data_IF_775026083395
#
_entry.id   IF_775026083395
#
_cell.length_a   1.000
_cell.length_b   1.000
_cell.length_c   1.000
_cell.angle_alpha   90.00
_cell.angle_beta   90.00
_cell.angle_gamma   90.00
#
_symmetry.space_group_name_H-M   'P 1'
#
loop_
_entity.id
_entity.type
_entity.pdbx_description
1 polymer ?
#
# COMPACT_ATOMS: atom_id res chain seq x y z
N UNK A 1 -9.31 19.96 -21.92
CA UNK A 1 -8.90 18.95 -20.69
C UNK A 1 -7.33 18.59 -20.73
N UNK A 2 -7.59 18.73 -19.43
CA UNK A 2 -6.14 19.04 -18.64
C UNK A 2 -5.32 17.80 -18.66
N UNK A 3 -4.02 18.06 -19.32
CA UNK A 3 -3.25 16.61 -19.02
C UNK A 3 -3.48 15.77 -17.96
N UNK A 4 -3.63 16.12 -16.56
CA UNK A 4 -4.14 15.21 -15.08
C UNK A 4 -4.57 14.67 -15.48
N UNK A 5 -6.19 15.02 -16.15
CA UNK A 5 -7.45 13.95 -16.07
C UNK A 5 -7.19 12.78 -17.29
N UNK A 6 -6.75 13.01 -17.96
CA UNK A 6 -5.32 12.12 -19.45
C UNK A 6 -5.01 10.92 -18.28
N UNK A 7 -4.22 11.34 -17.73
CA UNK A 7 -2.94 10.72 -16.74
C UNK A 7 -4.05 9.99 -15.13
N UNK A 8 -4.72 9.99 -15.02
CA UNK A 8 -5.92 10.19 -13.76
C UNK A 8 -6.55 8.87 -14.65
N UNK A 9 -7.26 9.07 -15.84
CA UNK A 9 -8.06 8.20 -16.25
C UNK A 9 -7.49 6.95 -16.95
N UNK A 10 -6.08 7.18 -17.77
CA UNK A 10 -5.21 5.85 -17.66
C UNK A 10 -4.98 5.43 -16.69
N UNK A 11 -4.65 5.98 -15.30
CA UNK A 11 -4.12 5.50 -14.22
C UNK A 11 -5.45 4.35 -13.51
N UNK A 12 -6.71 4.82 -14.07
CA UNK A 12 -7.83 4.40 -13.47
C UNK A 12 -8.06 2.84 -14.11
N UNK A 13 -7.69 3.43 -15.64
CA UNK A 13 -8.17 1.91 -16.83
C UNK A 13 -7.11 0.50 -16.14
N UNK A 14 -5.58 0.72 -16.57
CA UNK A 14 -5.06 0.26 -15.76
C UNK A 14 -5.40 -1.04 -14.27
N UNK A 15 -5.56 0.19 -13.31
CA UNK A 15 -5.85 -0.20 -12.27
C UNK A 15 -7.35 -1.04 -11.62
N UNK A 16 -8.05 -0.94 -12.61
CA UNK A 16 -9.14 -1.57 -12.30
C UNK A 16 -8.81 -2.68 -12.99
N UNK A 17 -8.42 -2.96 -14.33
CA UNK A 17 -7.86 -4.30 -15.21
C UNK A 17 -7.28 -4.96 -13.89
N UNK A 18 -6.18 -4.71 -13.30
CA UNK A 18 -5.30 -5.37 -12.44
C UNK A 18 -6.20 -5.66 -11.17
N UNK A 19 -7.55 -5.22 -10.83
CA UNK A 19 -8.53 -5.66 -10.05
C UNK A 19 -8.84 -6.40 -10.33
N UNK A 20 -9.19 -6.17 -10.89
CA UNK A 20 -10.56 -7.53 -12.27
C UNK A 20 -9.85 -8.68 -11.89
N UNK A 21 -8.92 -8.90 -12.39
CA UNK A 21 -7.72 -9.90 -12.39
C UNK A 21 -7.64 -10.68 -11.34
N UNK A 22 -7.04 -9.45 -10.14
CA UNK A 22 -7.03 -10.02 -9.04
C UNK A 22 -7.75 -10.67 -8.25
N UNK A 23 -8.73 -9.74 -8.07
CA UNK A 23 -10.22 -10.06 -7.51
C UNK A 23 -10.99 -11.69 -7.87
N UNK A 24 -10.25 -12.21 -9.34
CA UNK A 24 -10.95 -13.30 -9.72
C UNK A 24 -10.33 -14.26 -9.57
N UNK A 25 -9.19 -14.17 -8.88
CA UNK A 25 -8.55 -15.22 -8.50
C UNK A 25 -8.51 -15.74 -6.69
N UNK A 26 -8.60 -17.48 -6.66
CA UNK A 26 -9.02 -17.77 -5.70
C UNK A 26 -7.54 -17.61 -4.51
N UNK A 27 -8.08 -16.89 -3.45
CA UNK A 27 -6.60 -16.13 -2.52
C UNK A 27 -6.92 -17.29 -1.35
N UNK A 28 -5.55 -16.86 -1.33
CA UNK A 28 -4.99 -18.00 -0.32
C UNK A 28 -5.20 -16.89 1.07
N UNK A 29 -5.41 -16.81 1.89
CA UNK A 29 -5.75 -16.12 3.22
C UNK A 29 -4.60 -15.89 3.91
N UNK A 30 -3.69 -14.82 3.69
CA UNK A 30 -2.42 -14.26 4.24
C UNK A 30 -2.68 -12.71 4.09
N UNK A 31 -1.69 -12.64 5.70
CA UNK A 31 -1.97 -11.43 6.11
C UNK A 31 -1.68 -10.06 4.73
N UNK A 32 -0.62 -10.46 4.40
CA UNK A 32 0.02 -9.46 3.33
C UNK A 32 -0.97 -9.63 1.82
N UNK A 33 -1.53 -10.16 1.86
CA UNK A 33 -2.96 -10.49 0.51
C UNK A 33 -3.83 -9.90 0.91
N UNK A 34 -4.03 -9.39 2.14
CA UNK A 34 -5.45 -8.89 2.76
C UNK A 34 -4.96 -7.63 2.84
N UNK A 35 -3.48 -6.97 3.41
CA UNK A 35 -3.15 -5.81 2.94
C UNK A 35 -3.35 -5.00 1.58
N UNK A 36 -2.61 -5.84 1.17
CA UNK A 36 -2.38 -5.34 -1.04
C UNK A 36 -3.87 -5.49 -1.23
N UNK A 37 -4.72 -5.83 -1.21
CA UNK A 37 -6.39 -5.98 -1.26
C UNK A 37 -6.95 -4.60 -1.05
N UNK A 38 -7.08 -4.30 0.64
CA UNK A 38 -7.09 -3.00 1.10
C UNK A 38 -6.25 -1.57 0.04
N UNK A 39 -5.10 -2.12 0.33
CA UNK A 39 -3.95 -0.68 -1.14
C UNK A 39 -4.37 -0.31 -1.99
N UNK A 40 -5.25 -1.71 -2.79
CA UNK A 40 -5.59 -1.50 -4.20
C UNK A 40 -6.58 -1.07 -4.38
N UNK A 41 -7.61 -1.38 -3.02
CA UNK A 41 -9.41 -0.63 -3.01
C UNK A 41 -9.06 0.64 -2.66
N UNK A 42 -8.30 1.62 -2.07
CA UNK A 42 -8.01 2.39 -1.61
C UNK A 42 -7.12 3.03 -2.63
N UNK A 43 -6.65 2.52 -3.54
CA UNK A 43 -5.93 3.63 -5.09
C UNK A 43 -6.76 3.64 -6.04
N UNK A 44 -7.91 2.69 -5.92
CA UNK A 44 -9.43 2.76 -6.68
C UNK A 44 -10.20 4.15 -6.72
N UNK A 45 -10.04 4.16 -5.11
CA UNK A 45 -11.30 4.97 -4.54
C UNK A 45 -11.02 6.00 -4.86
N UNK A 46 -9.37 6.81 -4.52
CA UNK A 46 -8.70 7.81 -4.43
C UNK A 46 -8.60 7.88 -6.03
N UNK A 47 -8.82 7.38 -6.95
CA UNK A 47 -8.75 7.70 -8.22
C UNK A 47 -10.16 8.18 -9.12
N UNK A 48 -11.48 7.91 -8.58
CA UNK A 48 -12.72 7.88 -8.31
C UNK A 48 -13.07 9.08 -8.07
N UNK A 49 -12.19 9.60 -6.91
CA UNK A 49 -12.63 10.94 -6.25
C UNK A 49 -12.10 11.67 -7.17
N UNK A 50 -11.15 11.44 -7.41
CA UNK A 50 -10.19 12.74 -7.89
C UNK A 50 -10.76 13.04 -9.53
N UNK A 51 -10.95 12.19 -9.94
CA UNK A 51 -11.71 11.95 -11.64
C UNK A 51 -13.22 12.57 -11.74
N UNK A 52 -14.17 12.61 -10.51
CA UNK A 52 -15.40 12.91 -10.02
C UNK A 52 -15.42 14.36 -10.07
N UNK A 53 -14.29 14.88 -9.07
CA UNK A 53 -13.72 15.87 -8.72
C UNK A 53 -13.42 17.14 -9.61
N UNK A 54 -12.93 16.50 -11.10
CA UNK A 54 -12.57 16.97 -11.99
C UNK A 54 -13.62 17.08 -13.26
N UNK A 55 -14.70 16.73 -12.82
CA UNK A 55 -16.32 16.78 -14.01
C UNK A 55 -15.96 18.42 -14.06
N UNK A 56 -16.49 18.99 -15.00
CA UNK A 56 -17.14 19.85 -15.37
C UNK A 56 -18.06 20.80 -14.57
N UNK A 57 -19.19 19.42 -14.31
CA UNK A 57 -20.30 20.36 -13.28
C UNK A 57 -19.69 20.19 -12.14
N UNK A 58 -19.23 19.32 -11.78
CA UNK A 58 -18.64 19.49 -10.14
C UNK A 58 -18.38 20.84 -10.02
N UNK A 59 -17.12 21.69 -11.17
CA UNK A 59 -16.61 22.92 -10.85
C UNK A 59 -17.40 24.19 -10.94
N UNK A 60 -18.61 23.96 -11.18
CA UNK A 60 -19.82 24.81 -11.00
C UNK A 60 -20.32 24.74 -9.13
N UNK A 61 -19.97 23.84 -8.56
CA UNK A 61 -20.48 23.57 -7.45
C UNK A 61 -19.36 23.49 -6.46
N UNK A 62 -18.63 24.61 -5.92
CA UNK A 62 -17.15 24.88 -5.10
C UNK A 62 -17.71 23.63 -3.79
N UNK A 63 -19.01 23.60 -2.98
CA UNK A 63 -18.67 23.01 -2.03
C UNK A 63 -18.45 21.19 -1.97
N UNK A 64 -19.23 21.39 -2.98
CA UNK A 64 -19.45 19.45 -3.23
C UNK A 64 -18.06 19.11 -4.35
N UNK A 65 -17.04 20.01 -4.79
CA UNK A 65 -15.70 19.84 -5.26
C UNK A 65 -14.90 19.91 -3.78
N UNK A 66 -15.07 20.77 -2.80
CA UNK A 66 -14.39 20.76 -1.40
C UNK A 66 -14.55 19.88 -0.49
N UNK A 67 -15.52 19.50 -0.79
CA UNK A 67 -16.50 18.11 0.14
C UNK A 67 -15.74 16.48 -1.24
N UNK A 68 -15.14 16.46 -1.91
CA UNK A 68 -14.83 15.14 -2.56
C UNK A 68 -13.22 15.52 -2.62
N UNK A 69 -12.74 16.70 -2.50
CA UNK A 69 -11.32 16.96 -2.22
C UNK A 69 -11.05 16.30 -0.71
N UNK A 70 -11.88 16.31 0.13
CA UNK A 70 -11.47 16.29 1.80
C UNK A 70 -11.48 14.72 1.86
N UNK A 71 -12.72 14.22 1.00
CA UNK A 71 -12.96 12.85 1.03
C UNK A 71 -11.34 12.21 0.37
N UNK A 72 -10.83 12.84 -0.70
CA UNK A 72 -9.57 12.33 -1.37
C UNK A 72 -8.48 12.75 -0.54
N UNK A 73 -8.12 13.44 0.28
CA UNK A 73 -7.51 14.21 1.09
C UNK A 73 -7.65 12.74 2.32
N UNK A 74 -8.46 12.33 2.90
CA UNK A 74 -8.82 11.11 4.20
C UNK A 74 -8.23 10.12 3.74
N UNK A 75 -8.71 9.58 2.31
CA UNK A 75 -8.23 8.30 1.61
C UNK A 75 -6.77 8.40 1.44
N UNK A 76 -6.33 9.42 0.74
CA UNK A 76 -4.82 9.30 1.11
C UNK A 76 -4.11 8.90 2.25
N UNK A 77 -4.58 9.41 3.39
CA UNK A 77 -3.85 9.46 4.78
C UNK A 77 -4.22 8.01 5.51
N UNK A 78 -5.33 7.24 5.13
CA UNK A 78 -5.41 5.80 5.12
C UNK A 78 -4.83 4.86 4.30
N UNK A 79 -4.11 5.40 3.27
CA UNK A 79 -3.10 4.96 2.16
C UNK A 79 -2.07 4.43 2.67
N UNK A 80 -1.36 5.73 2.97
CA UNK A 80 -0.04 5.45 3.74
C UNK A 80 -0.04 4.95 5.03
N UNK A 81 -0.80 5.07 5.60
CA UNK A 81 -0.76 4.00 6.97
C UNK A 81 -0.70 2.52 6.87
N UNK A 82 -1.84 2.25 5.48
CA UNK A 82 -1.49 1.03 4.97
C UNK A 82 -0.04 0.59 4.60
N UNK A 83 0.47 0.99 4.10
CA UNK A 83 1.59 0.61 3.28
C UNK A 83 2.56 1.26 4.43
N UNK A 84 2.34 1.67 5.68
CA UNK A 84 3.29 1.65 6.79
C UNK A 84 3.29 0.36 7.70
N UNK A 85 1.82 -0.44 7.21
CA UNK A 85 1.48 -1.70 8.04
C UNK A 85 2.20 -2.46 7.49
N UNK A 86 2.18 -2.44 5.97
CA UNK A 86 2.86 -3.52 5.34
C UNK A 86 4.32 -3.91 5.31
N UNK A 87 4.55 -2.66 6.02
CA UNK A 87 6.33 -2.77 6.36
C UNK A 87 6.45 -3.12 7.80
N UNK A 88 5.56 -2.78 8.65
CA UNK A 88 5.92 -3.38 9.85
C UNK A 88 5.83 -4.75 9.87
N UNK A 89 4.53 -5.49 9.02
CA UNK A 89 4.40 -6.74 8.34
C UNK A 89 5.68 -7.30 7.65
N UNK A 90 6.04 -6.93 7.12
CA UNK A 90 7.48 -7.58 6.26
C UNK A 90 8.54 -7.78 7.41
N UNK A 91 8.65 -6.51 8.32
CA UNK A 91 9.96 -6.95 9.33
C UNK A 91 9.56 -7.66 10.55
N UNK A 92 8.29 -7.82 10.80
CA UNK A 92 8.00 -9.09 11.78
C UNK A 92 7.79 -10.28 11.75
N UNK A 93 7.23 -10.39 10.05
CA UNK A 93 6.87 -11.52 9.52
C UNK A 93 5.60 -11.56 9.57
N UNK A 94 5.11 -13.17 8.49
CA UNK A 94 3.91 -12.58 7.64
C UNK A 94 2.21 -13.03 8.72
N UNK A 95 2.88 -13.55 9.61
CA UNK A 95 2.22 -14.06 11.03
C UNK A 95 2.03 -13.27 11.96
N UNK A 96 2.81 -12.16 11.70
CA UNK A 96 2.48 -10.77 12.56
C UNK A 96 0.64 -10.41 12.96
N UNK A 97 0.16 -10.53 13.95
CA UNK A 97 -0.97 -9.38 13.99
C UNK A 97 -0.77 -8.37 14.93
N UNK A 98 -1.39 -6.87 14.42
CA UNK A 98 -1.25 -5.86 15.06
C UNK A 98 -2.47 -5.98 16.43
N UNK A 99 -1.67 -5.76 17.85
CA UNK A 99 -2.67 -5.91 18.62
C UNK A 99 -4.04 -4.63 18.71
N UNK A 100 -4.85 -5.01 18.90
CA UNK A 100 -6.29 -4.12 19.04
C UNK A 100 -6.31 -2.80 19.42
N UNK A 101 -5.56 -2.36 20.34
CA UNK A 101 -5.14 -1.27 20.63
C UNK A 101 -4.43 -0.16 19.96
N UNK A 102 -3.24 -0.78 18.85
CA UNK A 102 -2.68 0.10 18.00
C UNK A 102 -3.40 0.18 16.89
N UNK A 103 -4.43 -1.12 16.50
CA UNK A 103 -5.78 -0.31 15.54
C UNK A 103 -6.40 0.77 16.23
N UNK A 104 -6.50 0.39 17.09
CA UNK A 104 -7.99 2.01 17.55
C UNK A 104 -6.55 3.36 17.78
N UNK A 105 -5.78 3.07 18.33
CA UNK A 105 -5.35 4.45 18.32
C UNK A 105 -5.09 5.11 16.74
N UNK A 106 -4.44 4.08 15.89
CA UNK A 106 -4.34 4.17 14.18
C UNK A 106 -5.90 4.96 13.71
N UNK A 107 -6.83 4.51 14.03
CA UNK A 107 -8.30 4.84 13.83
C UNK A 107 -8.55 6.55 14.40
N UNK A 108 -8.43 6.18 15.82
CA UNK A 108 -8.76 7.52 16.29
C UNK A 108 -8.06 8.36 15.76
N UNK A 109 -6.35 8.23 15.80
CA UNK A 109 -5.57 9.43 14.83
C UNK A 109 -6.35 10.12 13.41
N UNK A 110 -6.68 8.66 12.93
CA UNK A 110 -7.03 9.35 11.20
C UNK A 110 -8.11 9.90 11.51
N UNK A 111 -8.96 9.48 12.29
CA UNK A 111 -10.29 10.39 12.64
C UNK A 111 -10.23 11.74 13.53
N UNK A 112 -9.60 11.67 13.86
CA UNK A 112 -8.76 13.71 14.33
C UNK A 112 -8.17 14.24 12.86
N UNK A 113 -7.61 13.54 12.28
CA UNK A 113 -7.00 14.46 10.81
C UNK A 113 -7.94 14.85 10.07
N UNK A 114 -9.10 13.29 10.04
CA UNK A 114 -10.28 13.54 9.12
C UNK A 114 -11.33 14.98 9.67
N UNK A 115 -11.19 15.31 10.57
CA UNK A 115 -11.86 16.45 11.21
C UNK A 115 -11.63 17.21 11.18
N UNK A 116 -10.11 18.03 11.32
CA UNK A 116 -9.27 18.39 10.55
C UNK A 116 -9.26 18.77 9.29
N UNK A 117 -9.46 18.05 8.85
CA UNK A 117 -8.95 18.31 7.35
C UNK A 117 -10.58 18.67 6.64
N UNK A 118 -11.69 18.16 7.07
CA UNK A 118 -13.16 18.51 7.06
C UNK A 118 -13.21 20.44 7.60
N UNK A 119 -12.97 20.53 8.77
CA UNK A 119 -13.05 21.78 9.17
C UNK A 119 -11.88 22.39 8.32
N UNK A 120 -11.14 22.73 7.62
CA UNK A 120 -10.14 23.52 7.32
C UNK A 120 -10.72 24.29 5.90
N UNK A 121 -10.61 25.21 5.59
CA UNK A 121 -10.92 25.63 4.55
C UNK A 121 -10.19 25.32 3.33
N UNK A 122 -10.74 25.47 2.45
CA UNK A 122 -10.02 24.92 0.77
C UNK A 122 -10.72 26.19 -0.01
N UNK A 123 -8.89 26.40 -0.79
CA UNK A 123 -9.06 27.37 -1.91
C UNK A 123 -8.58 26.61 -2.96
N UNK A 124 -9.28 27.12 -4.10
CA UNK A 124 -8.89 26.62 -5.86
C UNK A 124 -8.07 28.08 -6.64
N UNK A 125 -7.40 27.52 -6.70
CA UNK A 125 -6.21 28.32 -7.82
C UNK A 125 -7.08 28.07 -9.74
N UNK A 126 -7.68 29.09 -10.29
CA UNK A 126 -7.99 28.98 -11.57
C UNK A 126 -7.48 29.42 -12.51
N UNK A 127 -7.30 28.59 -13.76
CA UNK A 127 -6.22 29.82 -14.82
C UNK A 127 -7.47 30.50 -15.57
N UNK A 128 -6.79 31.05 -16.84
CA UNK A 128 -7.45 31.58 -17.39
C UNK A 128 -8.92 31.91 -18.21
N UNK A 129 -9.18 30.16 -18.19
CA UNK A 129 -10.27 30.22 -18.74
C UNK A 129 -11.45 29.52 -17.79
N UNK A 130 -10.93 29.29 -16.16
CA UNK A 130 -12.13 29.26 -15.17
C UNK A 130 -11.94 28.22 -14.84
N UNK A 131 -11.01 27.39 -14.92
CA UNK A 131 -10.77 25.69 -14.77
C UNK A 131 -9.74 25.74 -13.84
N UNK A 132 -10.38 25.25 -12.47
CA UNK A 132 -9.62 24.69 -11.27
C UNK A 132 -8.05 24.38 -11.68
N UNK A 133 -7.06 24.49 -11.41
CA UNK A 133 -5.66 23.92 -11.79
C UNK A 133 -5.04 23.29 -10.49
N UNK A 134 -5.11 23.99 -9.29
CA UNK A 134 -4.46 23.59 -8.20
C UNK A 134 -5.58 23.79 -7.03
N UNK A 135 -5.42 23.18 -5.82
CA UNK A 135 -5.26 23.12 -4.71
C UNK A 135 -4.98 22.98 -3.27
N UNK A 136 -5.15 24.16 -2.68
CA UNK A 136 -4.40 24.62 -1.83
C UNK A 136 -5.31 24.94 -0.26
N UNK A 137 -4.74 25.49 0.81
CA UNK A 137 -5.21 24.95 2.27
C UNK A 137 -4.57 24.29 3.31
N UNK A 138 -5.28 24.49 4.52
CA UNK A 138 -4.17 24.08 5.56
C UNK A 138 -4.66 22.67 5.57
N UNK A 139 -5.53 21.57 5.30
CA UNK A 139 -6.26 20.64 5.35
C UNK A 139 -5.02 20.16 4.27
N UNK A 140 -4.84 20.08 2.98
CA UNK A 140 -3.97 20.17 2.36
C UNK A 140 -2.32 20.04 2.76
N UNK A 141 -1.94 20.83 3.54
CA UNK A 141 -0.27 21.19 3.83
C UNK A 141 -0.72 19.96 4.96
N UNK A 142 -1.51 19.83 6.03
CA UNK A 142 -1.23 18.27 6.90
C UNK A 142 -1.30 17.41 6.29
N UNK A 143 -2.09 16.87 5.14
CA UNK A 143 -1.75 15.70 4.71
C UNK A 143 -1.01 15.35 3.23
N UNK A 144 0.00 16.47 3.59
CA UNK A 144 1.17 16.16 2.49
C UNK A 144 2.68 16.55 3.71
N UNK A 145 2.20 16.75 4.66
CA UNK A 145 3.01 16.70 5.92
C UNK A 145 3.01 15.25 6.32
N UNK A 146 2.39 15.09 6.79
CA UNK A 146 1.79 13.48 6.99
C UNK A 146 2.28 12.34 6.16
N UNK A 147 2.42 12.38 4.87
CA UNK A 147 1.79 11.60 3.78
C UNK A 147 3.83 11.36 4.19
N UNK A 148 4.61 12.56 3.90
CA UNK A 148 6.25 12.53 3.94
C UNK A 148 6.59 11.70 5.09
N UNK A 149 6.17 12.36 6.55
CA UNK A 149 6.40 11.46 7.63
C UNK A 149 6.18 10.27 7.88
N UNK A 150 5.05 9.69 6.89
CA UNK A 150 5.07 8.39 6.79
C UNK A 150 6.31 7.52 6.23
N UNK A 151 6.34 8.32 4.46
CA UNK A 151 7.35 7.75 3.99
C UNK A 151 8.83 7.69 4.73
N UNK A 152 9.19 9.30 5.72
CA UNK A 152 10.64 9.03 6.17
C UNK A 152 10.42 7.79 7.37
N UNK A 153 9.48 7.39 7.82
CA UNK A 153 9.18 6.32 8.62
C UNK A 153 9.36 4.89 7.93
N UNK A 154 8.90 4.53 6.61
CA UNK A 154 9.47 3.76 6.20
C UNK A 154 10.52 3.54 5.53
N UNK A 155 11.36 4.55 5.24
CA UNK A 155 12.30 4.93 4.55
C UNK A 155 13.85 4.27 5.93
N UNK A 156 13.77 5.06 7.47
CA UNK A 156 14.33 4.45 8.72
C UNK A 156 13.95 3.18 8.89
N UNK A 157 12.54 2.53 9.13
CA UNK A 157 12.54 1.24 9.27
C UNK A 157 13.44 -0.03 8.22
N UNK A 158 13.53 0.62 6.84
CA UNK A 158 13.88 -0.31 5.69
C UNK A 158 15.52 -0.11 6.38
N UNK A 159 15.68 1.07 6.16
CA UNK A 159 17.25 1.19 6.36
C UNK A 159 18.26 0.64 7.46
N UNK A 160 16.94 0.47 8.51
CA UNK A 160 17.78 -0.26 9.95
C UNK A 160 17.20 -1.53 10.06
N UNK A 161 16.39 -2.47 8.75
CA UNK A 161 16.36 -3.70 8.39
C UNK A 161 16.89 -4.18 7.11
N UNK A 162 18.10 -4.29 7.36
CA UNK A 162 18.93 -4.42 5.34
C UNK A 162 18.30 -5.78 4.81
N UNK A 163 18.39 -7.02 5.95
CA UNK A 163 17.82 -8.05 5.43
C UNK A 163 16.63 -7.95 4.76
N UNK A 164 15.64 -7.21 4.97
CA UNK A 164 14.49 -6.93 4.45
C UNK A 164 14.48 -6.61 2.89
N UNK A 165 15.09 -5.44 2.99
CA UNK A 165 15.49 -4.44 1.83
C UNK A 165 15.93 -5.84 0.49
N UNK A 166 16.73 -6.66 1.10
CA UNK A 166 17.70 -7.81 -0.34
C UNK A 166 16.26 -8.94 -0.69
N UNK A 167 14.78 -8.80 0.29
CA UNK A 167 13.62 -9.55 -0.37
C UNK A 167 12.89 -8.74 -0.81
N UNK A 168 12.78 -9.52 -2.37
CA UNK A 168 11.93 -9.56 -3.29
C UNK A 168 10.43 -8.46 -3.23
N UNK A 169 9.85 -8.68 -1.82
CA UNK A 169 8.88 -8.02 -1.24
C UNK A 169 8.89 -6.70 -0.71
N UNK A 170 10.19 -6.19 -0.39
CA UNK A 170 10.52 -4.79 -0.42
C UNK A 170 10.65 -4.16 -1.22
N UNK A 171 10.69 -4.43 -2.88
CA UNK A 171 10.24 -3.97 -3.82
C UNK A 171 9.43 -2.84 -3.98
N UNK A 172 8.07 -3.07 -3.52
CA UNK A 172 6.86 -2.12 -3.89
C UNK A 172 7.13 -0.76 -2.77
N UNK A 173 7.93 -1.17 -1.78
CA UNK A 173 8.06 0.11 -0.83
C UNK A 173 9.21 0.95 -1.04
N UNK A 174 10.30 0.35 -1.88
CA UNK A 174 11.54 1.02 -2.39
C UNK A 174 11.16 1.92 -3.36
N UNK A 175 10.48 1.39 -4.38
CA UNK A 175 9.75 2.16 -5.49
C UNK A 175 8.56 2.90 -5.06
N UNK A 176 8.00 2.86 -3.82
CA UNK A 176 7.29 4.14 -3.16
C UNK A 176 8.23 5.08 -2.96
N UNK A 177 9.22 5.04 -1.88
CA UNK A 177 10.07 5.91 -1.86
C UNK A 177 10.67 6.94 -2.91
N UNK A 178 11.50 5.85 -3.91
CA UNK A 178 11.80 6.61 -5.05
C UNK A 178 10.60 7.38 -5.80
N UNK A 179 9.87 6.95 -6.43
CA UNK A 179 8.53 7.56 -7.11
C UNK A 179 8.45 8.86 -6.29
N UNK A 180 7.50 8.46 -5.04
CA UNK A 180 7.34 9.79 -4.35
C UNK A 180 8.32 11.04 -4.05
N UNK A 181 9.40 10.91 -4.23
CA UNK A 181 10.70 11.43 -4.53
C UNK A 181 10.37 12.60 -5.84
N UNK A 182 10.79 11.49 -6.84
CA UNK A 182 10.52 11.88 -8.34
C UNK A 182 9.51 13.24 -8.30
N UNK A 183 8.33 12.01 -8.15
CA UNK A 183 7.02 13.02 -8.17
C UNK A 183 6.70 14.29 -7.55
N UNK A 184 7.80 14.51 -6.28
CA UNK A 184 7.44 15.78 -5.37
C UNK A 184 8.58 16.45 -6.42
N UNK A 185 9.55 16.41 -6.57
CA UNK A 185 10.63 16.96 -7.52
C UNK A 185 9.89 17.80 -8.95
N UNK A 186 9.22 16.77 -9.59
CA UNK A 186 8.39 16.74 -10.52
C UNK A 186 7.20 18.42 -10.89
N UNK A 187 6.92 17.99 -9.47
CA UNK A 187 5.29 18.84 -9.15
C UNK A 187 6.03 20.18 -8.32
N UNK A 188 7.11 20.34 -7.85
CA UNK A 188 8.13 21.43 -7.58
C UNK A 188 8.42 22.64 -8.97
N UNK A 189 8.87 21.45 -9.87
CA UNK A 189 9.20 22.08 -11.21
C UNK A 189 7.97 22.60 -12.13
N UNK A 190 6.67 21.83 -12.29
CA UNK A 190 5.55 21.57 -12.80
C UNK A 190 4.26 21.68 -11.80
N UNK A 191 3.93 22.62 -11.15
CA UNK A 191 3.15 22.85 -10.23
C UNK A 191 2.01 22.62 -10.58
N UNK A 192 1.38 22.18 -12.02
CA UNK A 192 0.65 22.13 -12.88
C UNK A 192 0.46 20.36 -12.83
N UNK A 193 0.92 19.59 -12.85
CA UNK A 193 1.02 17.93 -12.51
C UNK A 193 0.73 17.54 -11.13
N UNK A 194 -0.65 17.06 -11.22
CA UNK A 194 -0.62 16.41 -9.75
C UNK A 194 0.17 14.75 -10.19
N UNK A 195 0.66 14.43 -9.72
CA UNK A 195 1.51 13.01 -10.26
C UNK A 195 1.08 11.83 -8.78
N UNK A 196 0.63 12.53 -7.62
CA UNK A 196 0.50 11.70 -6.55
C UNK A 196 -0.18 10.06 -6.99
N UNK A 197 -1.48 10.20 -7.23
CA UNK A 197 -2.16 8.91 -7.87
C UNK A 197 -1.69 8.12 -9.11
N UNK A 198 -1.46 8.95 -10.19
CA UNK A 198 -0.33 8.25 -10.70
C UNK A 198 1.00 7.25 -10.31
N UNK A 199 1.36 7.93 -8.98
CA UNK A 199 2.75 7.54 -8.88
C UNK A 199 2.28 5.81 -7.73
N UNK A 200 0.85 6.32 -6.75
CA UNK A 200 0.48 5.18 -6.27
C UNK A 200 0.06 4.09 -6.71
N UNK A 201 -0.31 3.92 -8.22
CA UNK A 201 -0.83 3.15 -8.86
C UNK A 201 -0.05 2.35 -9.50
N UNK A 202 1.21 3.06 -9.81
CA UNK A 202 2.64 2.32 -10.23
C UNK A 202 2.94 1.86 -9.37
N UNK A 203 2.72 1.70 -7.52
CA UNK A 203 3.48 1.13 -6.77
C UNK A 203 2.61 0.36 -6.51
N UNK A 204 1.14 0.48 -6.39
CA UNK A 204 -0.02 -0.82 -6.35
C UNK A 204 0.34 -1.99 -7.56
N UNK A 205 0.67 -1.30 -8.96
CA UNK A 205 0.90 -2.40 -10.18
C UNK A 205 2.54 -3.36 -9.67
N UNK A 206 3.33 -2.66 -8.94
CA UNK A 206 4.75 -3.09 -9.10
C UNK A 206 4.23 -4.13 -7.43
N UNK A 207 3.38 -3.74 -6.52
CA UNK A 207 3.31 -4.62 -5.34
C UNK A 207 2.16 -5.95 -5.55
N UNK A 208 1.40 -5.51 -6.54
CA UNK A 208 0.87 -6.96 -7.78
C UNK A 208 1.53 -7.90 -7.91
N UNK A 209 2.61 -7.46 -8.95
CA UNK A 209 3.48 -8.30 -9.67
C UNK A 209 4.59 -8.57 -8.54
N UNK A 210 5.15 -8.31 -7.36
CA UNK A 210 5.09 -8.97 -6.42
C UNK A 210 4.76 -9.72 -5.45
N UNK A 211 3.39 -9.72 -5.25
CA UNK A 211 2.93 -10.75 -4.63
C UNK A 211 2.05 -11.94 -5.38
N UNK A 212 2.02 -11.41 -6.25
CA UNK A 212 1.25 -12.48 -7.06
C UNK A 212 2.20 -13.32 -8.38
N UNK A 213 4.03 -13.14 -7.81
CA UNK A 213 5.00 -13.61 -8.96
C UNK A 213 5.32 -15.23 -8.12
N UNK A 214 4.58 -16.09 -9.57
CA UNK A 214 4.61 -17.37 -9.22
C UNK A 214 5.70 -17.89 -8.43
N UNK A 215 7.15 -17.33 -8.91
CA UNK A 215 8.17 -18.06 -8.71
C UNK A 215 8.35 -17.96 -7.08
N UNK A 216 8.25 -16.52 -6.30
CA UNK A 216 7.81 -16.40 -4.89
C UNK A 216 7.18 -17.68 -4.28
N UNK A 217 6.31 -18.14 -4.89
CA UNK A 217 5.32 -18.79 -4.39
C UNK A 217 5.84 -20.14 -4.58
N UNK A 218 6.17 -20.52 -5.40
CA UNK A 218 6.95 -22.04 -5.91
C UNK A 218 8.04 -22.20 -4.60
N UNK A 219 8.61 -20.95 -4.75
CA UNK A 219 10.09 -21.08 -3.67
C UNK A 219 9.26 -21.11 -1.78
N UNK A 220 8.59 -20.76 -2.03
CA UNK A 220 7.87 -20.71 -0.60
C UNK A 220 7.14 -22.14 -0.19
N UNK A 221 6.50 -22.61 -1.70
CA UNK A 221 5.70 -24.19 -1.62
C UNK A 221 6.82 -25.21 -1.32
N UNK A 222 7.86 -24.58 -1.94
CA UNK A 222 9.12 -25.73 -1.57
C UNK A 222 9.56 -25.74 -0.46
N UNK A 223 10.16 -24.79 0.30
CA UNK A 223 10.59 -24.42 1.56
C UNK A 223 10.06 -25.12 2.57
N UNK A 224 8.63 -24.90 2.60
CA UNK A 224 7.58 -25.57 3.42
C UNK A 224 7.90 -27.28 2.54
N UNK A 225 7.29 -27.54 1.60
CA UNK A 225 7.99 -29.01 1.75
C UNK A 225 9.25 -29.66 2.08
N UNK A 226 10.24 -28.75 2.22
CA UNK A 226 11.23 -29.18 2.46
C UNK A 226 11.73 -29.14 3.99
N UNK A 227 11.02 -28.70 4.59
CA UNK A 227 10.95 -28.52 6.36
C UNK A 227 9.88 -29.25 6.61
N UNK A 228 9.04 -30.04 6.14
CA UNK A 228 8.16 -31.09 5.63
C UNK A 228 9.03 -32.30 6.22
N UNK A 229 9.70 -32.34 4.69
CA UNK A 229 10.80 -34.07 4.54
C UNK A 229 11.65 -33.97 5.99
N UNK A 230 12.23 -32.91 5.92
CA UNK A 230 13.13 -32.77 6.93
C UNK A 230 12.92 -33.05 8.35
N UNK A 231 11.52 -32.87 8.83
CA UNK A 231 10.77 -32.97 10.01
C UNK A 231 10.49 -34.54 9.83
N UNK A 232 9.85 -35.15 8.90
CA UNK A 232 9.31 -36.48 8.41
C UNK A 232 10.75 -37.57 8.58
N UNK A 233 12.00 -37.51 8.22
CA UNK A 233 13.00 -37.98 8.30
C UNK A 233 13.76 -37.83 9.49
N UNK A 234 13.87 -36.84 10.68
CA UNK A 234 14.34 -36.92 11.90
C UNK A 234 13.73 -37.86 12.44
N UNK A 235 11.65 -37.58 12.35
CA UNK A 235 11.31 -39.15 13.25
C UNK A 235 11.56 -39.97 12.40
N UNK A 236 11.90 -40.09 11.29
CA UNK A 236 11.96 -41.42 10.94
C UNK A 236 13.88 -42.41 11.48
N UNK A 237 14.33 -40.88 11.83
CA UNK A 237 15.80 -41.48 12.11
C UNK A 237 15.25 -42.05 13.25
N UNK A 238 14.70 -40.97 14.36
CA UNK A 238 14.70 -41.35 15.91
C UNK A 238 13.93 -42.54 16.42
N UNK A 239 12.69 -42.52 15.50
CA UNK A 239 11.82 -44.00 15.23
C UNK A 239 13.05 -45.27 15.35
N UNK A 240 14.20 -45.82 14.05
CA UNK A 240 14.66 -46.55 14.29
C UNK A 240 16.02 -47.07 15.10
N UNK A 241 16.13 -45.10 15.76
CA UNK A 241 16.97 -45.48 16.85
C UNK A 241 16.66 -46.18 17.91
N UNK A 242 15.21 -45.96 18.41
CA UNK A 242 14.65 -46.08 19.57
C UNK A 242 14.87 -47.71 19.16
N UNK A 243 13.74 -48.26 18.16
CA UNK A 243 13.77 -49.85 17.91
C UNK A 243 14.66 -50.56 17.69
N UNK A 244 15.45 -50.06 17.15
CA UNK A 244 17.33 -50.55 17.71
C UNK A 244 17.68 -50.86 18.99
N UNK A 245 17.50 -49.69 19.70
CA UNK A 245 17.71 -50.22 21.20
C UNK A 245 16.93 -51.09 21.79
N UNK A 246 16.04 -50.97 21.86
CA UNK A 246 14.16 -51.80 22.15
C UNK A 246 14.86 -53.08 21.59
N UNK A 247 15.23 -53.78 20.46
CA UNK A 247 15.59 -54.90 20.08
C UNK A 247 16.94 -55.58 20.44
N UNK A 248 17.88 -54.87 20.90
CA UNK A 248 19.19 -55.11 21.74
C UNK A 248 19.17 -55.40 23.04
N UNK A 249 18.11 -55.03 23.78
CA UNK A 249 17.95 -54.89 25.29
C UNK A 249 17.47 -56.88 25.28
N UNK A 250 16.75 -57.27 24.70
CA UNK A 250 16.55 -58.48 24.98
C UNK A 250 17.16 -59.85 24.33
N UNK A 251 18.28 -59.17 23.32
CA UNK A 251 18.92 -59.83 22.57
C UNK A 251 20.38 -60.45 23.35
N UNK A 252 20.69 -59.70 24.34
CA UNK A 252 21.86 -59.65 25.19
C UNK A 252 21.36 -60.64 26.31
#
# INVERSE_FOLDING_TARGET
MNAIVYLSCASFVYISIIAIVYFRKKKIHSTEIRIFSRILILVLLCLVFELVSAFPIVNNVLWLKAFLKNIFMTLLLVLFTNFLKYTIILIKGLNYHFPKWMEMIRYFALLILAVIIFSSPLHFNYNSAGVVVNTYGFGQSIVSAFSIFIIIIIFFLLVFNMKIVMNKKAIPLISLIILMLVSGMLQIMFPRLILTNFTLSIVATIMYFTIENPDIKMIEALNVAKDQAEKANAAKTEFLSNMSHEIRTPLN
#
